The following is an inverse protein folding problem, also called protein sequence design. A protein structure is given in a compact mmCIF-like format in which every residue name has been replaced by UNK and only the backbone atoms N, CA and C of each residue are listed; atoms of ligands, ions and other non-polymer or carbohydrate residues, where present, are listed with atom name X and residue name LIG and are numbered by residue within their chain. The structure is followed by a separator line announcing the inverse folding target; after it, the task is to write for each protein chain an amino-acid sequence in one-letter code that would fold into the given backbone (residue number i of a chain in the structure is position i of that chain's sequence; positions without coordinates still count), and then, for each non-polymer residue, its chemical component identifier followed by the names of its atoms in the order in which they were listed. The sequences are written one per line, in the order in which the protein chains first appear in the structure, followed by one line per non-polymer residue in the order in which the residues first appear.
data_IF_518455197410
#
_entry.id   IF_518455197410
#
_cell.length_a   1.000
_cell.length_b   1.000
_cell.length_c   1.000
_cell.angle_alpha   90.00
_cell.angle_beta   90.00
_cell.angle_gamma   90.00
#
_symmetry.space_group_name_H-M   'P 1'
#
loop_
_entity.id
_entity.type
_entity.pdbx_description
1 polymer ?
#
# COMPACT_ATOMS: atom_id res chain seq x y z
N UNK A 1 -48.21 -52.01 -94.48
CA UNK A 1 -47.08 -51.13 -95.26
C UNK A 1 -47.01 -49.61 -93.95
N UNK A 2 -45.90 -49.52 -93.38
CA UNK A 2 -45.54 -48.64 -93.11
C UNK A 2 -46.14 -47.61 -91.76
N UNK A 3 -45.60 -47.35 -91.08
CA UNK A 3 -44.80 -47.28 -89.81
C UNK A 3 -45.32 -45.63 -89.83
N UNK A 4 -45.41 -45.16 -88.95
CA UNK A 4 -44.76 -43.75 -88.35
C UNK A 4 -44.95 -43.39 -86.56
N UNK A 5 -44.04 -44.01 -86.06
CA UNK A 5 -43.91 -43.81 -84.53
C UNK A 5 -42.41 -42.70 -84.90
N UNK A 6 -42.58 -41.60 -84.03
CA UNK A 6 -41.75 -40.73 -84.17
C UNK A 6 -42.03 -39.12 -83.32
N UNK A 7 -41.19 -38.83 -82.53
CA UNK A 7 -41.42 -38.01 -81.83
C UNK A 7 -42.00 -36.86 -80.92
N UNK A 8 -41.76 -37.86 -79.78
CA UNK A 8 -42.28 -37.25 -78.51
C UNK A 8 -40.37 -37.18 -77.90
N UNK A 9 -39.94 -36.30 -78.46
CA UNK A 9 -38.62 -35.73 -77.97
C UNK A 9 -38.56 -35.56 -76.80
N UNK A 10 -38.83 -36.07 -75.48
CA UNK A 10 -38.37 -35.78 -74.06
C UNK A 10 -37.67 -35.45 -74.63
N UNK A 11 -36.89 -33.92 -74.42
CA UNK A 11 -36.07 -33.83 -73.65
C UNK A 11 -35.46 -33.35 -72.40
N UNK A 12 -34.36 -34.52 -72.18
CA UNK A 12 -33.63 -35.52 -71.04
C UNK A 12 -33.21 -34.12 -70.13
N UNK A 13 -34.59 -33.46 -69.52
CA UNK A 13 -33.84 -32.65 -68.08
C UNK A 13 -32.78 -33.20 -67.69
N UNK A 14 -32.02 -33.04 -67.89
CA UNK A 14 -30.60 -32.72 -67.01
C UNK A 14 -30.64 -32.95 -65.92
N UNK A 15 -30.56 -34.15 -65.58
CA UNK A 15 -30.56 -34.42 -63.95
C UNK A 15 -29.44 -33.80 -63.36
N UNK A 16 -30.15 -33.29 -62.09
CA UNK A 16 -29.34 -32.57 -61.65
C UNK A 16 -28.56 -33.80 -61.01
N UNK A 17 -26.87 -33.84 -60.59
CA UNK A 17 -25.97 -34.69 -60.32
C UNK A 17 -25.08 -33.80 -59.27
N UNK A 18 -24.58 -34.74 -58.38
CA UNK A 18 -23.52 -34.05 -57.28
C UNK A 18 -22.03 -33.26 -57.98
N UNK A 19 -21.90 -33.43 -59.41
CA UNK A 19 -20.98 -32.50 -60.32
C UNK A 19 -21.58 -31.50 -60.90
N UNK A 20 -22.80 -31.42 -60.94
CA UNK A 20 -23.76 -30.55 -61.20
C UNK A 20 -23.97 -28.94 -60.39
N UNK A 21 -23.65 -29.57 -59.13
CA UNK A 21 -23.82 -28.85 -57.91
C UNK A 21 -22.39 -28.19 -57.65
N UNK A 22 -21.40 -29.21 -57.88
CA UNK A 22 -19.76 -28.79 -57.91
C UNK A 22 -19.66 -27.68 -58.71
N UNK A 23 -20.13 -27.56 -60.02
CA UNK A 23 -19.54 -26.89 -61.22
C UNK A 23 -20.22 -26.08 -61.17
N UNK A 24 -21.37 -25.18 -60.87
CA UNK A 24 -22.25 -24.55 -60.83
C UNK A 24 -22.87 -23.12 -59.58
N UNK A 25 -22.74 -24.50 -58.47
CA UNK A 25 -22.56 -24.19 -57.01
C UNK A 25 -21.59 -24.55 -55.98
N UNK A 26 -20.13 -24.33 -56.26
CA UNK A 26 -19.28 -24.60 -55.50
C UNK A 26 -19.31 -24.09 -53.95
N UNK A 27 -19.29 -22.77 -53.94
CA UNK A 27 -19.99 -22.30 -52.38
C UNK A 27 -20.94 -23.06 -51.84
N UNK A 28 -22.11 -23.58 -51.93
CA UNK A 28 -23.07 -23.93 -51.68
C UNK A 28 -22.51 -25.83 -51.17
N UNK A 29 -21.75 -26.10 -52.03
CA UNK A 29 -20.62 -27.22 -51.53
C UNK A 29 -19.98 -27.44 -50.70
N UNK A 30 -19.45 -26.49 -50.60
CA UNK A 30 -17.88 -25.64 -49.51
C UNK A 30 -18.85 -25.71 -48.48
N UNK A 31 -19.62 -24.83 -48.12
CA UNK A 31 -20.51 -24.83 -47.04
C UNK A 31 -21.08 -26.24 -45.87
N UNK A 32 -21.84 -26.47 -47.16
CA UNK A 32 -22.16 -28.34 -46.54
C UNK A 32 -21.18 -29.23 -45.94
N UNK A 33 -19.97 -29.20 -46.94
CA UNK A 33 -18.45 -29.97 -46.43
C UNK A 33 -17.95 -28.97 -44.76
N UNK A 34 -18.13 -27.54 -44.52
CA UNK A 34 -18.02 -27.01 -43.51
C UNK A 34 -19.07 -27.32 -42.33
N UNK A 35 -20.30 -28.09 -42.59
CA UNK A 35 -20.98 -28.54 -41.04
C UNK A 35 -20.08 -29.52 -40.43
N UNK A 36 -20.08 -29.34 -38.89
CA UNK A 36 -20.05 -30.60 -38.40
C UNK A 36 -20.28 -32.16 -38.26
N UNK A 37 -21.70 -32.34 -38.97
CA UNK A 37 -22.32 -33.43 -39.12
C UNK A 37 -22.29 -33.69 -40.71
N UNK A 38 -20.66 -33.18 -41.13
CA UNK A 38 -21.09 -33.83 -43.12
C UNK A 38 -21.13 -34.49 -43.16
N UNK A 39 -20.60 -35.38 -42.79
CA UNK A 39 -20.54 -37.09 -42.58
C UNK A 39 -21.96 -38.01 -43.38
N UNK A 40 -22.96 -37.46 -41.65
CA UNK A 40 -24.12 -37.11 -41.72
C UNK A 40 -24.91 -37.14 -43.14
N UNK A 41 -24.67 -35.88 -43.82
CA UNK A 41 -25.25 -34.86 -44.96
C UNK A 41 -24.56 -36.16 -46.19
N UNK A 42 -23.45 -36.03 -46.08
CA UNK A 42 -22.81 -36.97 -47.27
C UNK A 42 -23.52 -38.37 -47.62
N UNK A 43 -24.02 -39.03 -46.37
CA UNK A 43 -24.37 -40.35 -46.28
C UNK A 43 -25.60 -40.25 -47.15
N UNK A 44 -26.27 -39.15 -46.85
CA UNK A 44 -28.12 -38.42 -47.73
C UNK A 44 -28.02 -37.84 -49.40
N UNK A 45 -26.64 -37.87 -49.65
CA UNK A 45 -26.00 -37.60 -50.69
C UNK A 45 -26.25 -38.81 -51.66
N UNK A 46 -25.34 -39.76 -51.38
CA UNK A 46 -25.86 -41.31 -51.51
C UNK A 46 -27.20 -41.69 -52.19
N UNK A 47 -28.43 -41.38 -51.12
CA UNK A 47 -29.30 -41.47 -51.37
C UNK A 47 -30.27 -40.85 -52.20
N UNK A 48 -29.74 -39.40 -52.51
CA UNK A 48 -30.08 -38.58 -53.24
C UNK A 48 -29.60 -39.24 -54.77
N UNK A 49 -28.37 -39.23 -54.97
CA UNK A 49 -27.98 -39.37 -56.32
C UNK A 49 -28.79 -40.65 -56.80
N UNK A 50 -28.96 -42.07 -55.71
CA UNK A 50 -29.51 -42.98 -56.63
C UNK A 50 -31.47 -42.55 -57.61
N UNK A 51 -32.18 -41.67 -56.16
CA UNK A 51 -33.35 -41.47 -56.06
C UNK A 51 -33.71 -40.55 -57.08
N UNK A 52 -32.26 -39.45 -57.36
CA UNK A 52 -32.33 -38.29 -58.60
C UNK A 52 -33.23 -37.19 -58.04
N UNK A 53 -33.16 -36.98 -56.63
CA UNK A 53 -34.17 -36.32 -55.65
C UNK A 53 -32.81 -35.69 -54.23
N UNK A 54 -32.62 -34.19 -54.52
CA UNK A 54 -31.83 -33.73 -53.86
C UNK A 54 -32.87 -32.91 -52.88
N UNK A 55 -33.57 -33.00 -52.48
CA UNK A 55 -34.45 -32.52 -51.13
C UNK A 55 -34.34 -33.12 -50.18
N UNK A 56 -33.98 -34.58 -50.53
CA UNK A 56 -33.20 -35.42 -49.09
C UNK A 56 -32.14 -34.52 -48.97
N UNK A 57 -31.20 -34.31 -49.78
CA UNK A 57 -29.81 -34.05 -49.10
C UNK A 57 -29.94 -32.25 -48.52
N UNK A 58 -31.03 -31.91 -48.96
CA UNK A 58 -31.08 -30.38 -48.70
C UNK A 58 -31.81 -30.54 -47.09
N UNK A 59 -32.91 -31.29 -46.92
CA UNK A 59 -33.59 -31.68 -45.42
C UNK A 59 -32.73 -32.07 -44.86
N UNK A 60 -31.31 -33.09 -45.22
CA UNK A 60 -30.33 -33.64 -44.18
C UNK A 60 -29.69 -32.89 -43.80
N UNK A 61 -28.99 -31.58 -44.50
CA UNK A 61 -28.26 -30.21 -44.53
C UNK A 61 -28.95 -29.39 -43.46
N UNK A 62 -30.36 -29.05 -43.86
CA UNK A 62 -30.82 -28.30 -42.61
C UNK A 62 -31.24 -28.80 -41.22
N UNK A 63 -31.80 -30.34 -41.34
CA UNK A 63 -31.58 -30.75 -40.27
C UNK A 63 -29.83 -31.07 -39.00
N UNK A 64 -29.10 -30.94 -40.33
CA UNK A 64 -27.41 -30.78 -39.35
C UNK A 64 -27.36 -29.67 -38.55
N UNK A 65 -27.52 -28.70 -39.98
CA UNK A 65 -27.84 -27.03 -39.69
C UNK A 65 -28.00 -26.53 -38.44
N UNK A 66 -29.39 -27.26 -37.90
CA UNK A 66 -30.57 -27.29 -37.03
C UNK A 66 -29.76 -27.56 -35.98
N UNK A 67 -29.16 -28.73 -35.76
CA UNK A 67 -28.43 -29.63 -34.62
C UNK A 67 -27.64 -28.99 -34.35
N UNK A 68 -26.41 -28.19 -34.77
CA UNK A 68 -25.19 -27.48 -34.95
C UNK A 68 -25.68 -26.19 -34.41
N UNK A 69 -26.79 -25.64 -34.40
CA UNK A 69 -27.30 -24.16 -34.34
C UNK A 69 -27.62 -24.54 -32.60
N UNK A 70 -28.71 -25.85 -32.78
CA UNK A 70 -29.31 -25.93 -30.83
C UNK A 70 -27.81 -26.53 -29.86
N UNK A 71 -27.03 -26.89 -30.67
CA UNK A 71 -26.03 -27.18 -29.67
C UNK A 71 -24.95 -25.57 -29.22
N UNK A 72 -24.55 -24.90 -30.25
CA UNK A 72 -23.73 -23.46 -30.50
C UNK A 72 -24.78 -22.44 -29.21
N UNK A 73 -25.85 -22.88 -29.22
CA UNK A 73 -27.09 -22.35 -28.27
C UNK A 73 -26.91 -22.93 -26.88
N UNK A 74 -26.76 -24.05 -26.68
CA UNK A 74 -26.49 -24.10 -25.29
C UNK A 74 -25.25 -24.48 -25.09
N UNK A 75 -24.39 -24.27 -25.58
CA UNK A 75 -22.91 -23.88 -25.48
C UNK A 75 -22.69 -22.57 -24.61
N UNK A 76 -23.46 -21.68 -25.89
CA UNK A 76 -23.65 -20.02 -25.43
C UNK A 76 -24.49 -19.84 -24.11
N UNK A 77 -25.65 -20.61 -23.67
CA UNK A 77 -26.11 -20.74 -22.50
C UNK A 77 -25.29 -20.90 -21.47
N UNK A 78 -24.46 -21.96 -21.27
CA UNK A 78 -23.66 -22.20 -20.33
C UNK A 78 -22.62 -21.58 -20.05
N UNK A 79 -21.71 -20.80 -21.24
CA UNK A 79 -21.04 -19.53 -20.88
C UNK A 79 -21.87 -18.23 -20.61
N UNK A 80 -23.13 -17.71 -20.32
CA UNK A 80 -23.77 -16.99 -20.15
C UNK A 80 -24.30 -17.17 -18.80
N UNK A 81 -24.25 -18.26 -18.15
CA UNK A 81 -24.65 -18.57 -16.59
C UNK A 81 -23.29 -18.50 -16.15
N UNK A 82 -22.02 -18.82 -16.74
CA UNK A 82 -21.02 -18.75 -16.17
C UNK A 82 -20.81 -17.47 -16.01
N UNK A 83 -20.75 -16.40 -16.42
CA UNK A 83 -20.32 -14.70 -16.82
C UNK A 83 -21.43 -14.82 -16.01
N UNK A 84 -22.62 -14.61 -15.50
CA UNK A 84 -23.83 -14.41 -14.53
C UNK A 84 -22.68 -14.85 -12.75
N UNK A 85 -22.90 -15.78 -13.12
CA UNK A 85 -22.26 -16.69 -11.42
C UNK A 85 -21.06 -15.54 -11.30
N UNK A 86 -20.42 -15.35 -12.11
CA UNK A 86 -19.00 -15.12 -12.01
C UNK A 86 -19.26 -12.95 -11.70
N UNK A 87 -19.84 -12.94 -12.38
CA UNK A 87 -20.66 -11.54 -11.96
C UNK A 87 -21.50 -11.21 -10.34
N UNK A 88 -22.16 -11.87 -9.89
CA UNK A 88 -23.09 -11.88 -8.59
C UNK A 88 -21.28 -12.15 -7.94
N UNK A 89 -20.65 -12.91 -7.87
CA UNK A 89 -19.07 -13.16 -7.44
C UNK A 89 -18.66 -11.87 -7.04
N UNK A 90 -18.37 -11.19 -8.23
CA UNK A 90 -17.84 -9.81 -8.04
C UNK A 90 -18.50 -8.52 -7.59
N UNK A 91 -19.85 -8.91 -7.94
CA UNK A 91 -21.42 -8.03 -6.98
C UNK A 91 -20.97 -8.12 -5.76
N UNK A 92 -21.30 -9.14 -5.16
CA UNK A 92 -20.70 -9.82 -3.57
C UNK A 92 -19.51 -9.03 -3.12
N UNK A 93 -18.61 -9.49 -3.62
CA UNK A 93 -16.81 -9.29 -3.07
C UNK A 93 -17.11 -7.61 -3.29
N UNK A 94 -17.59 -7.10 -3.94
CA UNK A 94 -17.51 -5.50 -4.59
C UNK A 94 -18.73 -5.23 -3.05
N UNK A 95 -19.55 -5.33 -2.94
CA UNK A 95 -20.84 -4.94 -2.16
C UNK A 95 -19.90 -5.19 -0.25
N UNK A 96 -19.01 -6.15 -0.03
CA UNK A 96 -18.24 -6.38 0.77
C UNK A 96 -16.97 -5.71 1.15
N UNK A 97 -16.51 -5.17 0.27
CA UNK A 97 -15.47 -4.27 0.00
C UNK A 97 -15.76 -3.08 0.47
N UNK A 98 -17.05 -2.44 0.30
CA UNK A 98 -17.45 -1.17 -0.06
C UNK A 98 -17.73 -1.22 1.83
N UNK A 99 -18.39 -2.31 2.34
CA UNK A 99 -19.01 -2.30 3.72
C UNK A 99 -17.53 -2.22 4.65
N UNK A 100 -16.52 -2.50 4.05
CA UNK A 100 -15.13 -2.96 5.01
C UNK A 100 -14.21 -1.70 4.74
N UNK A 101 -14.56 -0.56 3.49
CA UNK A 101 -14.37 0.84 3.93
C UNK A 101 -15.21 1.74 4.15
N UNK A 102 -16.52 1.60 4.38
CA UNK A 102 -17.16 2.48 5.31
C UNK A 102 -16.87 2.12 6.77
N UNK A 103 -16.31 1.30 7.13
CA UNK A 103 -15.84 0.72 8.52
C UNK A 103 -14.92 1.70 8.93
N UNK A 104 -13.87 1.21 8.04
CA UNK A 104 -12.34 1.91 8.15
C UNK A 104 -12.65 3.76 8.33
N UNK A 105 -13.20 3.99 7.43
CA UNK A 105 -13.79 5.78 7.26
C UNK A 105 -14.37 5.67 8.52
N UNK A 106 -15.06 5.00 9.32
CA UNK A 106 -16.04 5.45 10.35
C UNK A 106 -15.13 5.15 11.45
N UNK A 107 -14.18 4.55 11.57
CA UNK A 107 -12.77 4.18 12.36
C UNK A 107 -11.88 6.11 12.05
N UNK A 108 -11.48 6.27 11.17
CA UNK A 108 -10.78 7.48 10.96
C UNK A 108 -11.33 8.37 11.69
N UNK A 109 -12.34 8.46 11.30
CA UNK A 109 -13.55 9.61 11.73
C UNK A 109 -13.36 9.97 13.22
N UNK A 110 -13.55 9.01 14.00
CA UNK A 110 -13.45 8.57 15.27
C UNK A 110 -12.31 8.81 16.11
N UNK A 111 -10.59 8.63 15.38
CA UNK A 111 -9.64 8.63 15.43
C UNK A 111 -9.67 10.10 15.55
N UNK A 112 -10.13 10.87 14.58
CA UNK A 112 -9.98 12.43 13.93
C UNK A 112 -10.67 12.80 15.19
N UNK A 113 -11.66 12.74 15.66
CA UNK A 113 -12.49 13.57 16.60
C UNK A 113 -12.17 13.30 17.49
N UNK A 114 -11.35 12.43 18.32
CA UNK A 114 -10.36 12.32 19.44
C UNK A 114 -8.81 13.05 19.35
N UNK A 115 -8.46 13.28 18.16
CA UNK A 115 -7.44 14.46 18.08
C UNK A 115 -7.69 15.64 17.83
N UNK A 116 -8.78 15.86 17.15
CA UNK A 116 -9.53 17.16 17.44
C UNK A 116 -9.77 17.46 19.23
N UNK A 117 -10.50 17.23 20.15
CA UNK A 117 -11.03 17.04 21.40
C UNK A 117 -8.94 17.01 22.37
N UNK A 118 -8.42 16.39 21.36
CA UNK A 118 -6.67 16.64 23.02
C UNK A 118 -5.96 17.91 21.79
N UNK A 119 -6.48 18.35 20.62
CA UNK A 119 -5.83 19.67 20.43
C UNK A 119 -6.92 20.43 21.02
N UNK A 120 -7.78 20.47 21.04
CA UNK A 120 -8.25 21.65 22.55
C UNK A 120 -7.99 22.09 23.51
N UNK A 121 -7.65 20.23 24.32
CA UNK A 121 -7.17 20.43 25.58
C UNK A 121 -5.84 21.06 25.18
N UNK A 122 -4.92 20.59 24.26
CA UNK A 122 -3.24 21.14 24.22
C UNK A 122 -3.97 22.99 24.45
N UNK A 123 -4.55 23.45 23.37
CA UNK A 123 -4.89 25.15 23.26
C UNK A 123 -5.25 25.14 24.54
N UNK A 124 -6.01 24.77 25.38
CA UNK A 124 -6.35 25.25 27.06
C UNK A 124 -4.90 25.19 27.53
N UNK A 125 -4.03 24.50 27.87
CA UNK A 125 -3.03 23.96 28.31
C UNK A 125 -2.07 25.28 27.83
N UNK A 126 -1.77 25.52 27.14
CA UNK A 126 -1.37 26.23 26.57
C UNK A 126 -1.83 28.01 26.62
N UNK A 127 -2.85 28.42 27.04
CA UNK A 127 -3.21 29.49 27.69
C UNK A 127 -2.81 29.72 29.35
N UNK A 128 -2.84 28.39 30.00
CA UNK A 128 -2.80 28.34 31.57
C UNK A 128 -0.93 28.58 31.83
N UNK A 129 -0.14 27.47 30.87
CA UNK A 129 1.03 27.53 30.62
C UNK A 129 1.90 29.10 31.36
N UNK A 130 1.23 30.69 30.72
CA UNK A 130 1.72 31.63 30.79
C UNK A 130 1.82 31.72 32.63
N UNK A 131 0.32 31.90 32.85
CA UNK A 131 -0.28 31.93 34.30
C UNK A 131 0.55 31.01 35.33
N UNK A 132 0.77 29.74 34.85
CA UNK A 132 1.12 28.77 36.15
C UNK A 132 2.96 29.39 36.07
N UNK A 133 3.84 29.63 35.06
CA UNK A 133 4.71 30.39 35.08
C UNK A 133 5.18 31.55 36.17
N UNK A 134 4.23 32.54 35.53
CA UNK A 134 4.37 33.75 36.93
C UNK A 134 3.66 33.20 38.21
N UNK A 135 3.25 32.40 38.38
CA UNK A 135 2.33 31.73 39.82
C UNK A 135 3.98 31.12 40.37
N UNK A 136 4.53 30.53 39.44
CA UNK A 136 6.01 29.46 40.04
C UNK A 136 6.86 30.70 40.31
N UNK A 137 7.12 31.71 39.48
CA UNK A 137 7.92 32.55 39.51
C UNK A 137 7.68 33.67 41.18
N UNK A 138 6.01 33.60 41.40
CA UNK A 138 6.05 34.45 43.04
C UNK A 138 5.98 33.40 43.55
N UNK A 139 5.78 31.88 43.97
CA UNK A 139 6.14 30.63 44.44
C UNK A 139 7.91 31.01 44.70
N UNK A 140 8.52 31.45 43.73
CA UNK A 140 9.93 31.46 43.93
C UNK A 140 10.30 32.60 44.89
N UNK A 141 9.94 33.63 44.51
CA UNK A 141 10.18 35.08 45.46
C UNK A 141 9.60 35.50 46.20
N UNK A 142 8.29 34.98 46.67
CA UNK A 142 7.51 35.12 47.86
C UNK A 142 8.32 34.50 49.06
N UNK A 143 8.80 33.82 49.11
CA UNK A 143 9.45 33.18 50.68
C UNK A 143 11.05 34.08 50.43
N UNK A 144 11.68 34.48 49.14
CA UNK A 144 13.03 34.71 49.59
C UNK A 144 12.14 36.76 50.67
N UNK A 145 11.39 36.96 49.69
CA UNK A 145 10.49 38.07 49.77
C UNK A 145 10.45 37.97 51.70
N UNK A 146 9.80 37.20 52.19
CA UNK A 146 9.35 37.13 53.40
C UNK A 146 10.51 36.89 54.13
N UNK A 147 11.95 35.94 53.58
CA UNK A 147 12.56 35.75 54.35
C UNK A 147 13.34 37.02 54.82
N UNK A 148 13.92 38.04 53.87
CA UNK A 148 14.53 39.19 53.90
C UNK A 148 13.62 40.50 54.96
N UNK A 149 12.24 39.62 54.86
CA UNK A 149 11.05 41.24 55.56
C UNK A 149 11.34 40.43 57.44
N UNK A 150 11.79 39.24 57.32
CA UNK A 150 11.92 38.57 58.69
C UNK A 150 13.30 38.94 59.13
N UNK A 151 14.49 38.53 58.53
CA UNK A 151 15.51 39.44 58.62
C UNK A 151 16.11 40.41 59.48
N UNK A 152 15.15 41.49 58.16
CA UNK A 152 15.09 42.96 58.62
C UNK A 152 14.39 43.67 59.99
N UNK A 153 13.64 42.69 59.86
CA UNK A 153 12.82 42.87 61.33
C UNK A 153 13.29 42.15 62.71
N UNK A 154 14.13 40.91 62.48
CA UNK A 154 14.67 40.17 63.50
C UNK A 154 15.79 41.47 63.94
N UNK A 155 16.88 41.62 62.66
CA UNK A 155 17.87 42.76 62.74
C UNK A 155 17.74 43.73 63.60
N UNK A 156 16.87 44.15 63.04
CA UNK A 156 16.17 45.87 63.60
C UNK A 156 15.72 45.33 65.37
N UNK A 157 15.18 44.53 66.08
CA UNK A 157 14.82 43.88 67.50
C UNK A 157 16.30 43.22 67.87
N UNK A 158 17.12 42.65 67.29
CA UNK A 158 18.16 42.44 67.71
C UNK A 158 19.40 43.38 68.19
N UNK A 159 19.13 44.55 67.25
CA UNK A 159 20.16 45.67 67.31
C UNK A 159 19.17 46.52 68.05
N UNK A 160 18.14 46.85 68.38
CA UNK A 160 17.25 47.14 69.43
C UNK A 160 17.59 46.68 71.21
N UNK A 161 17.23 45.39 71.21
CA UNK A 161 17.32 44.37 71.95
C UNK A 161 18.88 44.32 72.56
N UNK A 162 19.86 44.51 71.68
CA UNK A 162 21.15 44.69 71.94
C UNK A 162 21.46 45.81 72.71
N UNK A 163 21.01 47.18 72.11
CA UNK A 163 21.18 49.09 72.49
C UNK A 163 20.49 48.46 73.93
N UNK A 164 19.38 48.34 74.11
CA UNK A 164 18.65 47.92 75.81
C UNK A 164 19.46 47.14 75.88
N UNK A 165 20.07 45.96 75.84
CA UNK A 165 20.83 44.78 76.85
C UNK A 165 22.21 45.21 76.78
N UNK A 166 22.54 46.07 76.21
CA UNK A 166 23.57 47.11 76.57
C UNK A 166 23.57 48.07 77.55
N UNK A 167 22.97 48.62 77.07
CA UNK A 167 22.29 50.15 77.94
C UNK A 167 21.82 49.82 79.38
N UNK A 168 20.96 48.52 79.47
CA UNK A 168 20.85 48.03 80.63
C UNK A 168 21.58 47.16 81.80
N UNK A 169 23.00 46.39 80.73
CA UNK A 169 23.90 45.80 81.62
C UNK A 169 24.60 46.99 81.64
N UNK A 170 24.92 48.32 81.00
CA UNK A 170 26.24 49.22 81.37
C UNK A 170 25.31 49.71 82.68
N UNK A 171 23.81 50.13 82.76
CA UNK A 171 23.09 50.77 83.92
C UNK A 171 22.88 49.72 85.20
N UNK A 172 23.07 47.96 84.63
CA UNK A 172 23.00 47.31 86.52
C UNK A 172 24.60 46.88 86.40
N UNK A 173 25.77 47.40 85.34
CA UNK A 173 27.09 46.96 85.92
C UNK A 173 26.90 48.32 86.90
N UNK A 174 26.36 49.09 86.46
CA UNK A 174 26.54 50.66 87.16
C UNK A 174 25.65 50.05 88.95
N UNK A 175 24.96 49.79 89.07
CA UNK A 175 23.57 49.25 89.85
C UNK A 175 24.03 48.03 90.84
N UNK A 176 24.71 47.10 90.24
CA UNK A 176 25.32 45.85 90.91
C UNK A 176 26.22 46.07 91.29
N UNK A 177 27.21 47.32 91.33
CA UNK A 177 27.96 47.79 92.17
C UNK A 177 27.61 48.30 93.40
N UNK A 178 26.05 48.56 93.92
CA UNK A 178 25.68 48.76 94.54
C UNK A 178 24.11 48.37 95.35
N UNK A 179 23.91 46.97 94.90
CA UNK A 179 22.85 46.12 95.65
C UNK A 179 22.93 44.32 94.39
N UNK A 180 22.73 43.68 95.02
CA UNK A 180 22.82 42.25 95.36
C UNK A 180 21.15 41.72 95.43
N UNK A 181 20.08 41.79 95.28
CA UNK A 181 19.16 41.68 95.67
C UNK A 181 18.44 39.52 95.30
N UNK A 182 17.52 39.04 95.66
CA UNK A 182 17.53 37.59 95.32
C UNK A 182 16.26 37.44 94.20
N UNK A 183 15.94 39.08 93.62
CA UNK A 183 14.21 38.47 92.27
C UNK A 183 15.30 38.37 91.72
N UNK A 184 16.13 37.80 91.09
CA UNK A 184 16.82 37.51 89.57
C UNK A 184 16.22 35.48 89.70
N UNK A 185 16.00 35.36 90.96
CA UNK A 185 15.73 33.93 90.61
C UNK A 185 14.55 33.29 90.49
N UNK A 186 13.17 34.60 90.56
CA UNK A 186 12.06 34.06 90.35
C UNK A 186 12.10 34.75 88.25
N UNK A 187 12.99 35.81 87.99
CA UNK A 187 12.74 36.08 86.51
C UNK A 187 13.42 35.25 86.13
N UNK A 188 14.67 34.53 85.95
CA UNK A 188 15.03 33.12 85.30
C UNK A 188 14.39 31.82 85.38
N UNK A 189 13.15 31.80 86.54
CA UNK A 189 12.28 30.91 86.16
C UNK A 189 10.91 31.38 85.27
N UNK A 190 10.61 32.28 85.53
CA UNK A 190 9.91 32.86 84.41
C UNK A 190 10.66 32.82 82.69
N UNK A 191 11.59 33.27 82.57
CA UNK A 191 11.98 32.94 81.24
C UNK A 191 12.29 31.68 80.92
N UNK A 192 13.10 30.76 82.12
CA UNK A 192 13.13 29.29 81.76
C UNK A 192 11.42 28.70 81.16
N UNK A 193 10.10 28.96 81.65
CA UNK A 193 8.96 28.50 81.54
C UNK A 193 8.43 29.24 79.79
N UNK A 194 8.79 30.10 79.79
CA UNK A 194 8.63 31.15 78.09
C UNK A 194 9.72 30.29 77.27
N UNK A 195 11.21 30.22 77.45
CA UNK A 195 11.26 29.03 76.48
C UNK A 195 11.28 27.74 76.09
N UNK A 196 10.56 27.07 77.25
CA UNK A 196 9.93 25.89 77.07
C UNK A 196 8.84 25.70 76.27
N UNK A 197 7.89 26.58 76.22
CA UNK A 197 6.70 26.92 75.58
C UNK A 197 6.80 27.16 74.17
N UNK A 198 8.08 28.22 74.22
CA UNK A 198 8.69 28.45 72.59
C UNK A 198 8.98 27.39 71.84
N UNK A 199 9.81 26.38 72.67
CA UNK A 199 10.18 24.97 72.11
C UNK A 199 9.16 24.12 71.82
N UNK A 200 8.48 24.19 72.53
CA UNK A 200 7.21 22.96 71.91
C UNK A 200 6.79 23.68 71.05
N UNK A 201 6.14 24.78 70.74
CA UNK A 201 5.85 25.54 69.40
C UNK A 201 6.33 25.36 68.02
N UNK A 202 8.07 25.49 68.46
CA UNK A 202 8.92 25.28 67.40
C UNK A 202 8.99 23.38 66.75
N UNK A 203 9.28 22.80 67.60
CA UNK A 203 8.86 21.57 67.54
C UNK A 203 7.78 21.15 66.88
N UNK A 204 6.64 21.73 67.02
CA UNK A 204 5.34 21.24 66.45
C UNK A 204 5.14 21.75 65.12
N UNK A 205 6.01 23.07 64.34
CA UNK A 205 5.69 23.94 63.42
C UNK A 205 7.29 22.88 62.76
N UNK A 206 8.06 22.56 63.15
CA UNK A 206 8.80 21.77 62.74
C UNK A 206 8.73 20.18 62.13
N UNK A 207 7.55 19.62 63.04
CA UNK A 207 6.66 17.94 62.74
C UNK A 207 5.66 18.65 61.51
N UNK A 208 5.43 19.73 61.62
CA UNK A 208 4.18 20.38 60.46
C UNK A 208 4.94 20.30 59.12
N UNK A 209 6.24 20.97 59.19
CA UNK A 209 7.08 20.89 57.70
C UNK A 209 7.47 19.95 57.45
N UNK A 210 8.10 19.25 58.05
CA UNK A 210 8.33 17.60 58.30
C UNK A 210 7.44 16.58 57.44
N UNK A 211 5.93 17.02 57.42
CA UNK A 211 5.05 16.49 56.84
C UNK A 211 4.94 16.78 55.24
N UNK A 212 4.86 18.17 55.33
CA UNK A 212 4.91 19.36 53.44
C UNK A 212 6.00 18.60 52.84
N UNK A 213 7.16 18.17 53.42
CA UNK A 213 8.38 17.85 52.91
C UNK A 213 8.23 16.74 52.72
N UNK A 214 7.39 15.73 53.35
CA UNK A 214 7.29 14.02 52.80
C UNK A 214 6.42 14.39 51.61
N UNK A 215 5.18 15.26 51.67
CA UNK A 215 3.94 15.11 51.14
C UNK A 215 4.92 15.68 49.50
N UNK A 216 5.91 16.63 49.23
CA UNK A 216 6.35 16.95 48.28
C UNK A 216 7.31 16.16 47.64
N UNK A 217 7.84 15.16 48.18
CA UNK A 217 8.93 14.20 47.96
C UNK A 217 8.26 13.23 46.87
N UNK A 218 7.04 13.00 47.88
CA UNK A 218 6.30 11.82 47.31
C UNK A 218 5.28 12.58 45.84
N UNK A 219 4.74 13.56 45.72
CA UNK A 219 4.61 14.55 44.50
C UNK A 219 5.76 14.31 43.55
N UNK A 220 6.82 14.89 43.78
CA UNK A 220 8.05 14.89 42.84
C UNK A 220 8.67 13.50 42.00
N UNK A 221 8.56 12.25 43.24
CA UNK A 221 8.46 10.79 42.56
C UNK A 221 7.86 10.31 41.83
N UNK A 222 6.15 11.10 41.69
CA UNK A 222 4.85 10.88 40.73
C UNK A 222 5.50 11.67 39.49
N UNK A 223 5.73 12.51 39.61
CA UNK A 223 6.09 13.71 38.59
C UNK A 223 7.24 12.95 37.61
N UNK A 224 9.02 12.47 38.45
CA UNK A 224 10.19 11.74 38.17
C UNK A 224 9.11 10.66 37.19
N UNK A 225 8.47 9.80 37.67
CA UNK A 225 7.55 8.74 37.11
C UNK A 225 6.64 8.86 35.66
N UNK A 226 6.16 10.12 35.86
CA UNK A 226 5.45 10.58 34.65
C UNK A 226 6.72 11.20 33.61
N UNK A 227 7.82 12.11 34.15
CA UNK A 227 8.99 12.33 33.11
C UNK A 227 9.41 10.96 32.53
N UNK A 228 9.70 10.36 33.02
CA UNK A 228 10.55 8.31 32.44
C UNK A 228 9.18 8.13 31.32
N UNK A 229 7.85 8.15 31.57
CA UNK A 229 7.33 7.28 30.68
C UNK A 229 7.16 8.21 29.35
N UNK A 230 7.04 10.03 29.69
CA UNK A 230 7.43 10.99 28.49
C UNK A 230 8.58 10.21 27.84
N UNK A 231 10.10 10.23 28.45
CA UNK A 231 10.42 9.63 27.75
C UNK A 231 10.66 8.72 26.65
N UNK A 232 10.32 7.43 27.21
CA UNK A 232 9.86 6.56 26.67
C UNK A 232 8.49 6.52 25.74
N UNK A 233 8.22 7.13 25.49
CA UNK A 233 6.63 7.80 24.70
C UNK A 233 7.64 8.84 23.48
N UNK A 234 8.20 9.32 23.91
CA UNK A 234 9.25 10.20 22.72
C UNK A 234 10.03 9.16 22.00
N UNK A 235 11.09 8.41 22.70
CA UNK A 235 11.57 7.05 21.72
C UNK A 235 10.78 6.28 20.91
N UNK A 236 9.50 5.80 21.00
CA UNK A 236 8.57 5.29 20.29
C UNK A 236 8.02 6.20 19.49
N UNK A 237 7.55 7.48 19.18
CA UNK A 237 7.53 8.59 18.57
C UNK A 237 8.78 8.32 17.30
N UNK A 238 10.32 8.65 18.16
CA UNK A 238 10.50 8.73 17.19
C UNK A 238 11.65 7.94 16.11
N UNK A 239 10.99 5.81 17.02
CA UNK A 239 11.22 5.17 16.24
C UNK A 239 10.22 4.93 14.86
N UNK A 240 8.66 5.82 15.13
CA UNK A 240 7.61 5.46 14.42
C UNK A 240 7.51 6.44 13.10
N UNK A 241 8.80 8.17 13.61
CA UNK A 241 9.69 9.29 12.96
C UNK A 241 10.04 8.56 11.64
N UNK A 242 11.15 7.65 12.40
CA UNK A 242 12.50 6.68 11.18
C UNK A 242 11.15 5.95 10.23
N UNK A 243 10.16 5.03 10.69
CA UNK A 243 9.51 3.86 10.00
C UNK A 243 8.12 4.46 8.94
N UNK A 244 8.32 6.08 9.20
CA UNK A 244 7.53 6.96 8.30
C UNK A 244 8.33 7.52 7.29
N UNK A 245 9.22 7.77 7.69
CA UNK A 245 10.75 8.05 6.35
C UNK A 245 10.55 6.81 5.56
N UNK A 246 10.98 5.97 6.10
CA UNK A 246 11.42 4.64 4.84
C UNK A 246 10.49 4.59 4.79
N UNK A 247 8.89 4.00 4.58
CA UNK A 247 8.14 4.44 4.24
C UNK A 247 7.74 5.04 2.66
N UNK A 248 7.97 6.73 3.47
CA UNK A 248 7.99 7.49 2.06
C UNK A 248 8.99 7.16 1.47
N UNK A 249 9.97 6.58 1.42
CA UNK A 249 11.04 6.33 0.49
C UNK A 249 10.67 5.22 -0.23
N UNK A 250 10.38 3.93 -0.15
CA UNK A 250 9.79 2.62 -0.45
C UNK A 250 8.67 3.52 -1.49
N UNK A 251 7.76 3.97 -0.97
CA UNK A 251 6.42 4.61 -1.77
C UNK A 251 6.52 5.42 -2.80
N UNK A 252 8.05 6.15 -2.98
CA UNK A 252 8.58 6.96 -3.79
C UNK A 252 9.16 5.95 -5.22
N UNK A 253 10.20 5.16 -3.86
CA UNK A 253 10.58 3.97 -5.10
C UNK A 253 9.23 3.47 -6.24
N UNK A 254 8.62 2.46 -5.36
CA UNK A 254 7.30 1.97 -6.01
C UNK A 254 6.50 2.57 -6.95
N UNK A 255 6.61 3.93 -6.98
CA UNK A 255 5.96 4.93 -7.49
C UNK A 255 6.74 4.88 -8.86
N UNK A 256 8.31 5.16 -8.58
CA UNK A 256 8.69 4.94 -10.11
C UNK A 256 8.93 3.87 -10.74
N UNK A 257 8.78 2.82 -10.23
CA UNK A 257 8.70 1.49 -10.86
C UNK A 257 7.16 1.11 -11.74
N UNK A 258 6.02 1.62 -10.93
CA UNK A 258 4.92 1.23 -11.23
C UNK A 258 4.19 2.06 -11.80
N UNK A 259 4.41 4.00 -11.66
CA UNK A 259 3.57 4.72 -11.93
C UNK A 259 2.80 5.07 -11.11
N UNK A 260 2.47 4.13 -9.89
CA UNK A 260 1.10 5.24 -8.84
C UNK A 260 1.88 5.46 -7.42
N UNK A 261 1.48 6.04 -6.79
CA UNK A 261 1.61 6.58 -5.31
C UNK A 261 1.38 5.77 -4.45
N UNK A 262 -0.02 4.99 -4.84
CA UNK A 262 -0.97 4.14 -4.16
C UNK A 262 0.16 2.85 -4.27
N UNK A 263 0.66 2.30 -2.75
CA UNK A 263 1.66 1.26 -2.20
C UNK A 263 0.63 -0.22 -2.95
N UNK A 264 -0.28 0.04 -2.42
CA UNK A 264 -1.36 -1.54 -3.71
C UNK A 264 -1.58 -1.34 -4.54
N UNK A 265 -2.11 -0.62 -4.96
CA UNK A 265 -2.05 -0.23 -6.83
C UNK A 265 -0.40 -0.84 -7.38
N UNK A 266 0.46 0.03 -6.69
CA UNK A 266 2.03 -0.31 -7.30
C UNK A 266 1.99 -1.95 -6.89
N UNK A 267 1.43 -2.44 -5.88
CA UNK A 267 2.03 -4.04 -5.84
C UNK A 267 0.70 -4.78 -6.67
N UNK A 268 -0.38 -4.40 -6.56
CA UNK A 268 -1.24 -5.02 -8.08
C UNK A 268 -0.54 -4.96 -9.33
N UNK A 269 0.45 -4.18 -9.16
CA UNK A 269 0.61 -4.20 -11.16
C UNK A 269 1.99 -4.69 -11.14
N UNK A 270 3.12 -4.88 -10.19
CA UNK A 270 4.18 -5.24 -9.71
C UNK A 270 3.69 -6.84 -9.51
N UNK A 271 2.74 -7.13 -9.05
CA UNK A 271 2.24 -8.60 -8.92
C UNK A 271 2.37 -9.25 -10.71
N UNK A 272 1.16 -8.85 -11.40
CA UNK A 272 0.43 -8.55 -12.21
C UNK A 272 1.71 -8.41 -13.90
N UNK A 273 2.45 -7.80 -12.98
CA UNK A 273 4.14 -8.00 -14.37
C UNK A 273 5.26 -8.63 -14.08
N UNK A 274 5.11 -9.38 -12.67
CA UNK A 274 6.26 -10.45 -12.59
C UNK A 274 6.22 -11.32 -12.83
N UNK A 275 7.62 -11.29 -14.16
CA UNK A 275 7.66 -12.25 -14.84
C UNK A 275 8.53 -13.48 -13.82
N UNK A 276 8.18 -14.52 -13.64
CA UNK A 276 8.70 -15.19 -13.23
C UNK A 276 10.06 -15.36 -13.37
N UNK A 277 11.50 -15.63 -12.76
CA UNK A 277 12.74 -15.63 -12.94
C UNK A 277 13.23 -16.56 -13.57
N UNK A 278 12.14 -18.11 -13.48
CA UNK A 278 12.74 -19.65 -14.19
C UNK A 278 12.33 -18.68 -16.01
N UNK A 279 10.90 -18.24 -15.95
CA UNK A 279 10.67 -17.67 -17.24
C UNK A 279 11.37 -16.72 -18.39
N UNK A 280 12.02 -15.90 -17.42
CA UNK A 280 13.48 -15.24 -17.97
C UNK A 280 14.48 -15.93 -18.37
N UNK A 281 14.50 -16.87 -17.66
CA UNK A 281 16.09 -17.30 -17.73
C UNK A 281 15.91 -18.37 -18.63
N UNK A 282 14.91 -19.00 -19.16
CA UNK A 282 14.23 -19.74 -20.29
C UNK A 282 14.26 -18.83 -21.16
N UNK A 283 14.22 -17.67 -21.51
CA UNK A 283 14.08 -16.65 -22.66
C UNK A 283 15.29 -15.95 -22.89
N UNK A 284 16.02 -15.89 -21.90
CA UNK A 284 17.18 -15.80 -21.97
C UNK A 284 18.20 -16.88 -22.56
N UNK A 285 18.13 -17.85 -22.58
CA UNK A 285 18.58 -19.06 -23.14
C UNK A 285 17.74 -19.98 -24.36
N UNK A 286 17.07 -19.38 -24.58
CA UNK A 286 16.43 -19.56 -26.01
C UNK A 286 16.49 -18.21 -27.13
N UNK A 287 17.06 -16.67 -26.78
CA UNK A 287 17.94 -15.71 -26.64
C UNK A 287 19.03 -16.04 -27.21
N UNK A 288 19.76 -16.39 -26.57
CA UNK A 288 21.48 -17.21 -27.00
C UNK A 288 21.31 -18.10 -28.03
N UNK A 289 20.61 -18.97 -27.63
CA UNK A 289 20.60 -19.98 -28.55
C UNK A 289 20.21 -19.13 -30.30
N UNK A 290 19.38 -18.13 -30.71
CA UNK A 290 18.87 -17.69 -31.57
C UNK A 290 19.98 -16.72 -32.17
N UNK A 291 20.47 -16.12 -31.07
CA UNK A 291 21.93 -15.23 -31.38
C UNK A 291 22.90 -15.96 -32.20
N UNK A 292 23.21 -17.74 -31.18
CA UNK A 292 24.01 -18.10 -32.09
C UNK A 292 23.90 -18.48 -33.30
N UNK A 293 22.41 -19.00 -33.39
CA UNK A 293 22.05 -19.29 -34.49
C UNK A 293 21.92 -18.12 -35.74
N UNK A 294 21.58 -17.11 -35.42
CA UNK A 294 22.20 -16.20 -36.55
C UNK A 294 23.64 -16.04 -36.93
N UNK A 295 24.50 -15.87 -36.13
CA UNK A 295 25.78 -15.82 -36.47
C UNK A 295 26.45 -16.70 -37.21
N UNK A 296 25.29 -18.35 -36.93
CA UNK A 296 26.00 -19.41 -37.96
C UNK A 296 25.79 -19.06 -39.14
N UNK A 297 24.28 -18.74 -39.77
CA UNK A 297 23.53 -18.29 -40.86
C UNK A 297 24.00 -16.96 -41.69
N UNK A 298 24.50 -16.39 -40.86
CA UNK A 298 25.64 -15.47 -41.50
C UNK A 298 26.85 -15.99 -41.77
N UNK A 299 27.70 -16.84 -41.22
CA UNK A 299 28.64 -16.88 -41.74
C UNK A 299 28.45 -17.81 -42.74
N UNK A 300 27.56 -18.97 -42.65
CA UNK A 300 27.25 -19.55 -44.00
C UNK A 300 26.61 -18.92 -44.92
N UNK A 301 25.63 -17.30 -44.69
CA UNK A 301 25.25 -16.60 -45.94
C UNK A 301 26.50 -16.06 -46.40
N UNK A 302 28.12 -15.64 -46.24
CA UNK A 302 28.73 -15.42 -46.30
C UNK A 302 29.73 -16.37 -46.80
N UNK A 303 29.81 -17.65 -46.80
CA UNK A 303 30.58 -18.66 -47.53
C UNK A 303 29.67 -18.75 -48.92
N UNK A 304 28.34 -18.79 -48.57
CA UNK A 304 27.47 -18.77 -49.89
C UNK A 304 27.68 -17.97 -51.21
N UNK A 305 27.91 -16.94 -50.46
CA UNK A 305 28.34 -15.64 -51.36
C UNK A 305 29.93 -15.79 -52.29
N UNK A 306 30.80 -16.25 -51.07
CA UNK A 306 31.56 -16.34 -51.62
C UNK A 306 31.99 -17.67 -52.49
N UNK A 307 31.20 -18.83 -53.00
CA UNK A 307 31.10 -20.13 -53.52
C UNK A 307 30.29 -19.32 -54.69
N UNK A 308 28.89 -18.46 -54.15
CA UNK A 308 28.17 -17.81 -55.89
C UNK A 308 29.47 -16.86 -56.47
N UNK A 309 30.52 -16.39 -55.99
CA UNK A 309 31.48 -15.39 -56.63
C UNK A 309 32.31 -15.99 -58.11
N UNK A 310 32.78 -17.28 -56.61
CA UNK A 310 33.92 -18.28 -57.68
C UNK A 310 33.04 -18.77 -58.32
N UNK A 311 31.82 -19.19 -58.58
CA UNK A 311 30.59 -20.00 -59.60
C UNK A 311 30.71 -18.75 -60.64
N UNK A 312 30.33 -18.04 -60.47
CA UNK A 312 30.15 -16.55 -60.98
C UNK A 312 31.31 -15.97 -62.19
N UNK A 313 32.29 -16.42 -61.42
CA UNK A 313 33.96 -16.10 -61.61
C UNK A 313 34.41 -17.37 -62.95
N UNK A 314 34.05 -18.48 -62.46
CA UNK A 314 34.12 -19.67 -62.95
C UNK A 314 33.76 -19.58 -64.84
N UNK A 315 32.04 -19.43 -64.25
CA UNK A 315 30.98 -19.36 -65.68
C UNK A 315 31.47 -18.22 -66.74
N UNK A 316 32.12 -17.05 -66.38
CA UNK A 316 32.54 -15.66 -66.72
C UNK A 316 33.72 -16.20 -67.54
N UNK A 317 34.69 -17.31 -67.34
CA UNK A 317 35.81 -17.49 -68.04
C UNK A 317 35.28 -18.89 -69.01
N UNK A 318 34.36 -19.91 -68.80
CA UNK A 318 33.73 -20.55 -69.73
C UNK A 318 33.22 -19.95 -70.79
N UNK A 319 32.55 -18.89 -70.30
CA UNK A 319 31.82 -18.41 -71.62
C UNK A 319 32.85 -17.46 -72.45
N UNK A 320 33.70 -16.62 -71.98
CA UNK A 320 34.81 -16.18 -72.47
C UNK A 320 35.84 -16.86 -73.11
N UNK A 321 35.94 -18.25 -72.78
CA UNK A 321 37.04 -19.15 -73.58
C UNK A 321 35.49 -19.95 -74.51
N UNK A 322 34.58 -19.53 -75.00
CA UNK A 322 33.72 -20.16 -75.73
C UNK A 322 33.30 -21.55 -75.63
N UNK A 323 33.17 -22.17 -74.37
CA UNK A 323 32.57 -23.51 -74.16
C UNK A 323 31.10 -22.93 -74.00
N UNK A 324 30.52 -22.34 -73.70
CA UNK A 324 29.31 -21.99 -72.86
C UNK A 324 28.83 -21.19 -73.83
N UNK A 325 27.70 -21.02 -74.61
CA UNK A 325 26.64 -19.80 -75.71
C UNK A 325 26.46 -19.28 -74.28
N UNK A 326 26.22 -18.00 -74.09
CA UNK A 326 25.77 -17.38 -73.36
C UNK A 326 24.43 -17.04 -73.76
N UNK A 327 23.17 -18.24 -73.43
CA UNK A 327 21.65 -17.32 -73.71
C UNK A 327 21.49 -16.65 -72.68
N UNK A 328 21.33 -15.33 -73.24
CA UNK A 328 20.72 -14.12 -72.50
C UNK A 328 19.40 -14.19 -72.72
N UNK A 329 18.31 -15.09 -72.07
CA UNK A 329 16.94 -15.02 -71.55
C UNK A 329 16.94 -13.30 -70.62
N UNK A 330 16.68 -12.39 -71.80
CA UNK A 330 16.09 -11.20 -71.35
C UNK A 330 14.43 -11.69 -71.53
N UNK A 331 14.06 -12.33 -70.17
CA UNK A 331 12.05 -11.95 -69.77
C UNK A 331 11.76 -11.43 -68.40
N UNK A 332 10.78 -10.93 -68.01
CA UNK A 332 10.67 -10.91 -66.59
C UNK A 332 10.97 -9.98 -66.19
#
# INVERSE_FOLDING_TARGET
MLWDGGMFGGKKEERATWAFFQEHYPEVVEGLKELREWESVKSALADSERLGDYSILALAALVATKRELSQDIDDLREKIYSLFSKLDGLRTDTENNFKRIEKEISDIKGILDELDRRTLLISNVERILPRLTEMEEKMLSYPLEVAERIEKRLRERIEERVEEIVGEKVREIEERMNSASPELVKEIIERYDSIVRENVELRRKLEARERVIKELREKLNKLQEGTKKVEEIEKKVEEYGKLAEEMKEIRIRLAKITGSYDPKEALRIIERNYIPRSKVEELAKTVKALMKENEDLKKENERLRKELERITQAVKMLVEEGIIEAETSQEG
#
